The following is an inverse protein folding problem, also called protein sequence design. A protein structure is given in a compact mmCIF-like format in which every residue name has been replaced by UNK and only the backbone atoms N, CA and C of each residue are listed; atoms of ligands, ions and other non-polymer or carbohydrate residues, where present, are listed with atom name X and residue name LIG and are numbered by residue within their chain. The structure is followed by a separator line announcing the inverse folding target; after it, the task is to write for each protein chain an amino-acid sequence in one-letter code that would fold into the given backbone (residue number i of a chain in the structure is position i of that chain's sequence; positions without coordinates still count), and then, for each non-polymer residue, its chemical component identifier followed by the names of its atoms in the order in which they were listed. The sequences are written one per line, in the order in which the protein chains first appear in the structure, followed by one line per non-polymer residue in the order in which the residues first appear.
data_IF_090024947725
#
_entry.id   IF_090024947725
#
_cell.length_a   1.000
_cell.length_b   1.000
_cell.length_c   1.000
_cell.angle_alpha   90.00
_cell.angle_beta   90.00
_cell.angle_gamma   90.00
#
_symmetry.space_group_name_H-M   'P 1'
#
loop_
_entity.id
_entity.type
_entity.pdbx_description
1 polymer ?
#
# COMPACT_ATOMS: atom_id res chain seq x y z
N UNK A 1 0.99 10.28 -9.76
CA UNK A 1 -0.37 10.02 -9.53
C UNK A 1 -0.50 8.67 -10.15
N UNK A 2 -0.22 8.10 -11.46
CA UNK A 2 -0.41 6.53 -11.90
C UNK A 2 0.61 6.17 -11.22
N UNK A 3 2.14 6.24 -11.29
CA UNK A 3 3.07 5.80 -10.23
C UNK A 3 2.61 5.30 -8.73
N UNK A 4 1.96 6.66 -8.23
CA UNK A 4 1.62 6.08 -7.20
C UNK A 4 -0.02 5.00 -7.00
N UNK A 5 -0.49 4.83 -7.29
CA UNK A 5 -1.40 4.37 -7.72
C UNK A 5 -1.03 2.67 -7.89
N UNK A 6 -0.17 2.67 -8.64
CA UNK A 6 0.73 1.23 -9.10
C UNK A 6 1.03 0.55 -7.68
N UNK A 7 1.72 1.72 -7.05
CA UNK A 7 2.59 1.42 -6.19
C UNK A 7 1.96 0.89 -4.81
N UNK A 8 0.69 1.66 -4.52
CA UNK A 8 -0.48 1.52 -3.85
C UNK A 8 -0.94 -0.20 -4.41
N UNK A 9 -1.23 -0.71 -4.99
CA UNK A 9 -1.87 -1.71 -5.72
C UNK A 9 -0.72 -2.92 -5.57
N UNK A 10 0.62 -2.85 -6.12
CA UNK A 10 1.21 -3.80 -5.92
C UNK A 10 2.56 -3.41 -5.48
N UNK A 11 2.88 -3.34 -3.96
CA UNK A 11 4.19 -2.76 -3.12
C UNK A 11 4.77 -3.91 -2.97
N UNK A 12 4.03 -5.29 -3.24
CA UNK A 12 5.37 -6.05 -3.07
C UNK A 12 6.14 -6.31 -4.57
N UNK A 13 5.85 -5.93 -5.69
CA UNK A 13 6.52 -6.38 -6.87
C UNK A 13 7.13 -4.99 -7.86
N UNK A 14 7.19 -3.92 -7.06
CA UNK A 14 7.39 -2.66 -7.18
C UNK A 14 9.42 -2.46 -7.11
N UNK A 15 9.98 -1.81 -8.10
CA UNK A 15 11.22 -1.94 -8.41
C UNK A 15 11.68 -0.05 -7.03
N UNK A 16 12.21 -0.78 -6.70
CA UNK A 16 12.58 0.30 -5.68
C UNK A 16 13.86 1.40 -5.97
N UNK A 17 14.19 1.20 -7.24
CA UNK A 17 14.45 2.44 -7.79
C UNK A 17 13.91 3.62 -8.38
N UNK A 18 12.89 3.44 -8.58
CA UNK A 18 11.58 4.14 -8.67
C UNK A 18 10.89 4.54 -7.59
N UNK A 19 11.00 4.44 -6.55
CA UNK A 19 10.02 4.97 -5.65
C UNK A 19 10.73 5.88 -4.50
N UNK A 20 10.41 7.02 -3.84
CA UNK A 20 11.07 7.57 -3.23
C UNK A 20 11.88 7.23 -1.98
N UNK A 21 12.97 7.62 -1.88
CA UNK A 21 14.05 7.39 -1.37
C UNK A 21 13.74 6.79 0.22
N UNK A 22 12.61 7.46 1.26
CA UNK A 22 12.36 7.35 2.29
C UNK A 22 11.15 6.08 2.60
N UNK A 23 10.62 5.42 1.66
CA UNK A 23 9.88 4.53 1.75
C UNK A 23 10.73 3.24 1.06
N UNK A 24 11.91 3.54 0.79
CA UNK A 24 12.41 2.26 -0.26
C UNK A 24 12.52 0.87 1.11
N UNK A 25 13.05 1.55 2.79
CA UNK A 25 13.66 0.63 3.67
C UNK A 25 12.54 0.14 3.69
N UNK A 26 11.52 0.85 3.89
CA UNK A 26 9.89 0.10 4.34
C UNK A 26 9.41 -1.21 3.39
N UNK A 27 9.71 -0.27 2.05
CA UNK A 27 9.30 -1.29 1.14
C UNK A 27 10.15 -2.33 0.84
N UNK A 28 11.50 -2.52 0.97
CA UNK A 28 11.95 -3.36 1.03
C UNK A 28 11.90 -4.77 2.34
N UNK A 29 11.89 -3.83 3.37
CA UNK A 29 10.87 -4.77 4.84
C UNK A 29 9.80 -5.81 4.59
N UNK A 30 8.86 -4.70 3.89
CA UNK A 30 7.48 -5.20 3.45
C UNK A 30 7.75 -6.52 2.20
N UNK A 31 8.56 -6.53 1.05
CA UNK A 31 9.01 -7.44 0.20
C UNK A 31 9.33 -8.67 0.73
N UNK A 32 10.90 -8.81 1.31
CA UNK A 32 10.87 -9.50 2.66
C UNK A 32 10.02 -10.65 3.22
N UNK A 33 8.75 -9.89 3.61
CA UNK A 33 7.64 -10.52 4.55
C UNK A 33 6.65 -11.46 3.99
N UNK A 34 6.97 -12.58 3.60
CA UNK A 34 5.75 -13.28 2.56
C UNK A 34 4.41 -13.25 3.20
N UNK A 35 4.63 -13.56 5.08
CA UNK A 35 3.44 -13.16 5.52
C UNK A 35 2.42 -12.04 5.36
N UNK A 36 3.06 -11.01 4.78
CA UNK A 36 2.56 -10.24 4.60
C UNK A 36 1.77 -9.48 3.54
N UNK A 37 2.43 -10.11 2.13
CA UNK A 37 2.14 -10.55 1.09
C UNK A 37 0.95 -11.76 1.05
N UNK A 38 0.87 -12.70 1.53
CA UNK A 38 -0.54 -13.19 2.00
C UNK A 38 -1.61 -12.44 2.40
N UNK A 39 -1.86 -11.80 3.89
CA UNK A 39 -2.77 -10.51 4.19
C UNK A 39 -2.59 -9.63 2.73
N UNK A 40 -2.13 -9.30 2.32
CA UNK A 40 -2.14 -8.38 1.35
C UNK A 40 -3.26 -9.20 0.19
N UNK A 41 -2.95 -10.22 -0.11
CA UNK A 41 -4.07 -10.80 -1.06
C UNK A 41 -5.48 -11.26 -0.39
N UNK A 42 -5.24 -11.31 0.73
CA UNK A 42 -5.86 -11.49 1.36
C UNK A 42 -7.70 -10.65 1.87
N UNK A 43 -6.87 -9.38 1.95
CA UNK A 43 -7.78 -8.12 2.70
C UNK A 43 -7.78 -7.00 1.58
N UNK A 44 -8.76 -5.89 1.70
CA UNK A 44 -8.87 -4.66 0.79
C UNK A 44 -7.40 -4.02 0.85
N UNK A 45 -6.55 -3.30 0.38
CA UNK A 45 -5.79 -2.32 0.24
C UNK A 45 -5.84 -1.81 1.92
N UNK A 46 -7.00 -0.60 1.43
CA UNK A 46 -7.01 0.11 3.01
C UNK A 46 -7.35 -0.33 4.17
N UNK A 47 -7.45 -1.67 4.46
CA UNK A 47 -7.48 -2.80 5.50
C UNK A 47 -5.94 -3.46 5.28
N UNK A 48 -5.49 -3.76 4.85
CA UNK A 48 -3.93 -3.82 4.67
C UNK A 48 -3.14 -3.01 5.03
N UNK A 49 -2.72 -2.17 4.68
CA UNK A 49 -2.11 -0.52 5.28
C UNK A 49 -2.42 -0.20 6.97
N UNK A 50 -4.08 -0.21 7.16
CA UNK A 50 -3.91 -0.12 8.39
C UNK A 50 -3.66 -0.68 9.24
N UNK A 51 -3.36 -2.00 8.98
CA UNK A 51 -3.08 -2.73 10.01
C UNK A 51 -0.70 -3.39 10.14
N UNK A 52 -0.55 -2.87 9.60
CA UNK A 52 0.64 -2.61 9.30
C UNK A 52 1.43 -2.01 10.55
N UNK A 53 1.98 -2.54 11.32
CA UNK A 53 2.66 -2.01 12.63
C UNK A 53 3.67 -0.80 12.24
N UNK A 54 2.89 0.67 13.14
CA UNK A 54 4.06 1.50 12.25
C UNK A 54 4.97 1.74 13.32
N UNK A 55 5.48 1.26 13.82
CA UNK A 55 7.08 1.41 14.15
C UNK A 55 8.15 0.83 12.91
N UNK A 56 7.24 0.14 11.76
CA UNK A 56 8.13 -0.79 10.89
C UNK A 56 7.52 -0.09 9.29
N UNK A 57 6.44 0.89 9.61
CA UNK A 57 6.11 1.15 8.15
C UNK A 57 5.01 2.24 8.36
N UNK A 58 5.45 3.05 9.46
CA UNK A 58 5.16 4.74 9.09
C UNK A 58 5.15 5.36 8.26
N UNK A 59 5.89 5.37 7.42
CA UNK A 59 6.34 6.10 6.28
C UNK A 59 5.16 5.88 5.27
N UNK A 60 5.34 4.17 4.97
CA UNK A 60 4.27 3.95 3.91
C UNK A 60 2.81 3.84 3.98
N UNK A 61 2.79 3.92 5.97
CA UNK A 61 1.02 4.03 5.87
C UNK A 61 0.62 5.57 5.48
N UNK A 62 1.36 6.52 5.76
CA UNK A 62 0.95 7.98 5.66
C UNK A 62 1.35 8.45 4.29
N UNK A 63 1.98 7.69 3.34
CA UNK A 63 2.23 7.47 2.17
C UNK A 63 1.03 7.12 1.32
N UNK A 64 0.57 5.88 2.22
CA UNK A 64 -0.50 5.76 1.47
C UNK A 64 -2.34 6.36 1.97
N UNK A 65 -2.24 6.80 3.46
CA UNK A 65 -3.13 7.90 3.54
C UNK A 65 -3.98 8.90 2.91
N UNK A 66 -3.37 9.01 1.53
CA UNK A 66 -4.00 9.71 1.36
C UNK A 66 -4.93 9.41 -0.22
N UNK A 67 -4.91 8.03 -0.76
CA UNK A 67 -5.13 7.03 -1.50
C UNK A 67 -6.50 6.72 -1.44
N UNK A 68 -7.03 6.12 -0.35
CA UNK A 68 -8.16 5.74 -0.34
C UNK A 68 -9.57 7.23 -0.78
N UNK A 69 -9.12 8.43 -0.40
CA UNK A 69 -10.20 9.47 -1.54
C UNK A 69 -9.82 9.12 -2.54
N UNK A 70 -8.99 8.94 -3.49
CA UNK A 70 -8.45 8.82 -4.85
C UNK A 70 -9.37 7.59 -5.03
N UNK A 71 -9.29 6.30 -4.44
CA UNK A 71 -10.28 5.60 -4.52
C UNK A 71 -12.17 5.59 -4.37
N UNK A 72 -11.85 6.45 -3.59
CA UNK A 72 -13.53 6.87 -3.41
C UNK A 72 -14.53 7.15 -4.47
N UNK A 73 -13.51 8.10 -5.05
CA UNK A 73 -13.99 9.01 -6.60
C UNK A 73 -14.89 7.48 -7.63
N UNK A 74 -13.69 6.39 -7.51
CA UNK A 74 -13.77 5.61 -8.58
C UNK A 74 -14.08 4.18 -8.27
N UNK A 75 -14.70 4.38 -6.90
CA UNK A 75 -15.12 2.73 -6.23
C UNK A 75 -16.45 3.19 -5.31
N UNK A 76 -17.13 4.45 -5.43
CA UNK A 76 -18.52 4.51 -5.03
C UNK A 76 -19.53 4.17 -6.02
N UNK A 77 -19.26 2.75 -6.66
CA UNK A 77 -20.42 2.63 -7.11
C UNK A 77 -20.97 1.24 -6.70
N UNK A 78 -20.01 0.57 -5.99
CA UNK A 78 -20.10 -1.42 -5.55
C UNK A 78 -20.07 -2.01 -4.49
N UNK A 79 -20.59 -0.68 -3.65
CA UNK A 79 -20.79 -1.33 -2.22
C UNK A 79 -21.13 -0.85 -0.98
N UNK A 80 -22.84 -0.84 -1.88
CA UNK A 80 -24.10 -0.32 -1.29
C UNK A 80 -24.87 -1.38 -1.75
N UNK A 81 -24.86 -2.53 -1.46
CA UNK A 81 -25.48 -3.83 -1.41
C UNK A 81 -24.92 -5.14 -0.22
#
# INVERSE_FOLDING_TARGET
MESDIILFQNPFDCNLDDVLVELQLELNDLQEKDFLKEKHTERKLITFYSCLPDDEFSKLKNYTAGMPSLFATTYVCEQIL
#
